data_IF_617834013670
#
_entry.id   IF_617834013670
#
_cell.length_a   1.000
_cell.length_b   1.000
_cell.length_c   1.000
_cell.angle_alpha   90.00
_cell.angle_beta   90.00
_cell.angle_gamma   90.00
#
_symmetry.space_group_name_H-M   'P 1'
#
loop_
_entity.id
_entity.type
_entity.pdbx_description
1 polymer ?
#
# COMPACT_ATOMS: atom_id res chain seq x y z
N UNK A 1 -16.65 6.43 -30.14
CA UNK A 1 -15.57 6.53 -28.78
C UNK A 1 -15.69 5.34 -27.59
N UNK A 2 -15.03 4.09 -28.28
CA UNK A 2 -14.91 2.90 -27.18
C UNK A 2 -14.15 3.53 -26.10
N UNK A 3 -15.86 3.35 -25.33
CA UNK A 3 -15.17 3.72 -23.86
C UNK A 3 -15.22 2.27 -22.82
N UNK A 4 -13.73 2.49 -22.04
CA UNK A 4 -13.68 0.50 -21.74
C UNK A 4 -13.74 1.09 -20.27
N UNK A 5 -14.47 0.53 -19.61
CA UNK A 5 -15.22 0.75 -17.93
C UNK A 5 -14.57 -0.79 -16.84
N UNK A 6 -13.96 -1.52 -17.99
CA UNK A 6 -13.72 -2.62 -17.31
C UNK A 6 -12.92 -2.91 -15.62
N UNK A 7 -11.33 -1.69 -16.10
CA UNK A 7 -10.72 -1.41 -14.55
C UNK A 7 -9.89 -0.38 -14.88
N UNK A 8 -9.08 0.24 -13.96
CA UNK A 8 -8.60 1.49 -14.17
C UNK A 8 -6.80 1.22 -14.63
N UNK A 9 -6.65 -0.18 -14.84
CA UNK A 9 -5.29 -0.89 -14.77
C UNK A 9 -5.44 -1.34 -16.42
N UNK A 10 -6.54 -0.41 -17.21
CA UNK A 10 -6.12 -0.79 -18.77
C UNK A 10 -6.09 1.03 -19.35
N UNK A 11 -5.66 1.84 -18.55
CA UNK A 11 -4.95 2.76 -19.02
C UNK A 11 -3.65 2.38 -19.74
N UNK A 12 -3.28 3.67 -20.78
CA UNK A 12 -1.91 3.34 -22.12
C UNK A 12 -1.26 4.31 -21.46
N UNK A 13 0.01 4.69 -21.76
CA UNK A 13 0.57 5.86 -21.47
C UNK A 13 0.24 7.33 -22.27
N UNK A 14 0.54 8.12 -22.36
CA UNK A 14 0.48 9.39 -23.66
C UNK A 14 1.68 8.90 -24.28
N UNK A 15 1.14 9.84 -25.55
CA UNK A 15 2.71 9.87 -26.40
C UNK A 15 3.65 10.31 -25.72
N UNK A 16 3.27 11.53 -24.65
CA UNK A 16 4.68 12.03 -23.85
C UNK A 16 5.43 11.65 -23.29
N UNK A 17 4.61 10.34 -22.80
CA UNK A 17 5.48 9.77 -21.67
C UNK A 17 6.03 8.54 -22.63
N UNK A 18 5.94 7.75 -23.68
CA UNK A 18 5.95 6.97 -24.23
C UNK A 18 7.12 7.32 -25.05
N UNK A 19 7.47 9.05 -25.65
CA UNK A 19 8.88 10.18 -25.84
C UNK A 19 9.63 10.10 -24.96
N UNK A 20 9.37 10.02 -23.28
CA UNK A 20 9.93 10.35 -22.63
C UNK A 20 10.68 9.22 -21.59
N UNK A 21 9.98 7.70 -22.09
CA UNK A 21 10.55 6.91 -21.90
C UNK A 21 11.19 5.97 -22.91
N UNK A 22 11.86 6.65 -24.13
CA UNK A 22 11.94 6.59 -25.20
C UNK A 22 13.98 7.22 -25.30
N UNK A 23 13.60 8.25 -24.36
CA UNK A 23 14.44 9.37 -24.36
C UNK A 23 15.35 9.32 -22.87
N UNK A 24 14.67 8.06 -22.04
CA UNK A 24 15.35 8.10 -21.09
C UNK A 24 16.84 7.56 -20.52
N UNK A 25 17.72 8.25 -19.77
CA UNK A 25 18.70 7.69 -19.24
C UNK A 25 18.87 6.64 -18.57
N UNK A 26 19.42 5.44 -18.74
CA UNK A 26 19.06 4.15 -18.12
C UNK A 26 21.13 3.55 -17.71
N UNK A 27 20.97 2.66 -16.73
CA UNK A 27 21.97 2.49 -16.13
C UNK A 27 21.99 1.38 -15.49
N UNK A 28 22.79 0.63 -14.98
CA UNK A 28 22.63 -0.62 -14.12
C UNK A 28 22.57 -0.28 -12.50
N UNK A 29 21.42 -0.57 -12.45
CA UNK A 29 20.39 0.30 -11.29
C UNK A 29 20.67 -0.93 -9.89
N UNK A 30 21.65 -2.42 -9.87
CA UNK A 30 22.30 -2.66 -8.79
C UNK A 30 23.44 -2.45 -8.46
N UNK A 31 24.00 -1.35 -8.72
CA UNK A 31 25.03 -0.51 -8.39
C UNK A 31 24.27 0.85 -8.21
N UNK A 32 23.14 1.20 -8.70
CA UNK A 32 22.56 2.70 -7.98
C UNK A 32 23.07 3.90 -9.28
N UNK A 33 23.34 3.20 -10.49
CA UNK A 33 23.54 4.09 -11.91
C UNK A 33 22.75 4.47 -12.69
N UNK A 34 21.48 4.08 -12.29
CA UNK A 34 20.46 4.39 -13.15
C UNK A 34 19.93 5.75 -12.63
N UNK A 35 20.01 6.69 -13.27
CA UNK A 35 19.45 7.71 -13.16
C UNK A 35 18.03 8.28 -13.10
N UNK A 36 17.41 7.77 -13.45
CA UNK A 36 15.96 8.33 -14.16
C UNK A 36 15.21 7.02 -12.75
N UNK A 37 15.80 5.58 -12.07
CA UNK A 37 15.13 4.71 -11.45
C UNK A 37 15.37 5.83 -10.49
N UNK A 38 16.77 6.41 -10.07
CA UNK A 38 17.17 7.12 -9.09
C UNK A 38 16.05 8.17 -8.69
N UNK A 39 16.51 8.67 -9.66
CA UNK A 39 14.78 10.09 -9.82
C UNK A 39 13.65 9.81 -9.22
N UNK A 40 13.19 8.58 -9.91
CA UNK A 40 12.00 8.36 -9.62
C UNK A 40 11.80 8.06 -7.93
N UNK A 41 12.58 7.26 -7.13
CA UNK A 41 12.75 6.58 -6.02
C UNK A 41 13.08 8.11 -5.08
N UNK A 42 13.50 8.77 -5.99
CA UNK A 42 13.94 10.00 -4.75
C UNK A 42 12.61 10.91 -4.94
N UNK A 43 11.84 11.33 -6.00
CA UNK A 43 10.56 11.98 -5.88
C UNK A 43 9.41 11.50 -5.30
N UNK A 44 9.16 10.09 -4.94
CA UNK A 44 8.52 9.15 -4.68
C UNK A 44 8.60 9.42 -2.64
N UNK A 45 9.85 9.68 -2.43
CA UNK A 45 10.03 9.29 -1.47
C UNK A 45 9.64 10.97 -0.49
N UNK A 46 9.97 11.78 -1.13
CA UNK A 46 9.99 13.17 -1.24
C UNK A 46 8.30 13.77 -1.13
N UNK A 47 7.78 13.60 -1.84
CA UNK A 47 6.76 13.30 -2.23
C UNK A 47 5.33 12.98 -1.06
N UNK A 48 5.72 11.80 0.14
CA UNK A 48 4.99 11.29 0.82
C UNK A 48 5.95 11.80 2.52
N UNK A 49 7.40 12.84 1.96
CA UNK A 49 8.45 12.76 3.31
C UNK A 49 8.57 11.65 3.84
N UNK A 50 8.94 10.51 3.17
CA UNK A 50 9.58 9.09 3.62
C UNK A 50 11.16 8.93 3.66
N UNK A 51 11.62 8.35 4.01
CA UNK A 51 13.29 8.39 3.98
C UNK A 51 13.70 8.16 2.75
N UNK A 52 13.17 6.58 1.42
CA UNK A 52 13.48 6.42 1.00
C UNK A 52 12.25 5.20 0.17
N UNK A 53 12.16 5.35 -1.05
CA UNK A 53 10.88 4.78 -1.60
C UNK A 53 11.93 3.74 -2.77
N UNK A 54 11.75 2.49 -3.13
CA UNK A 54 11.86 1.76 -4.44
C UNK A 54 11.10 1.10 -5.02
N UNK A 55 11.72 1.26 -6.57
CA UNK A 55 10.65 1.28 -7.82
C UNK A 55 10.59 -0.49 -7.43
N UNK A 56 9.28 -1.51 -8.03
CA UNK A 56 9.14 -2.35 -8.09
C UNK A 56 7.96 -2.75 -9.52
N UNK A 57 7.90 -3.91 -10.00
CA UNK A 57 7.16 -3.92 -11.61
C UNK A 57 5.42 -4.30 -11.06
N UNK A 58 5.84 -4.63 -9.66
CA UNK A 58 3.98 -4.32 -9.57
C UNK A 58 3.39 -4.12 -7.84
N UNK A 59 2.40 -3.76 -8.19
CA UNK A 59 1.50 -3.45 -6.66
C UNK A 59 1.72 -4.59 -5.52
N UNK A 60 1.63 -5.64 -6.14
CA UNK A 60 1.33 -7.05 -5.36
C UNK A 60 2.84 -7.55 -4.64
N UNK A 61 4.00 -7.38 -5.86
CA UNK A 61 5.54 -7.44 -5.17
C UNK A 61 5.67 -6.38 -4.11
N UNK A 62 5.41 -4.99 -4.39
CA UNK A 62 5.22 -3.52 -3.39
C UNK A 62 4.70 -4.15 -1.77
N UNK A 63 3.42 -4.43 -1.96
CA UNK A 63 2.68 -5.01 -1.13
C UNK A 63 3.40 -6.37 -0.03
N UNK A 64 3.46 -7.04 -0.93
CA UNK A 64 4.35 -8.59 -0.41
C UNK A 64 5.83 -8.37 0.35
N UNK A 65 6.39 -7.45 -0.23
CA UNK A 65 7.79 -7.34 0.60
C UNK A 65 7.55 -6.25 1.73
N UNK A 66 6.97 -5.53 1.44
CA UNK A 66 6.33 -4.73 2.65
C UNK A 66 5.95 -5.17 3.89
N UNK A 67 5.20 -6.34 3.72
CA UNK A 67 4.66 -7.36 4.82
C UNK A 67 5.43 -8.15 5.52
N UNK A 68 6.58 -8.67 4.10
CA UNK A 68 7.57 -9.40 4.23
C UNK A 68 8.61 -8.93 5.34
N UNK A 69 8.96 -7.82 5.54
CA UNK A 69 10.12 -7.23 6.08
C UNK A 69 9.41 -6.23 7.26
N UNK A 70 7.67 -6.17 7.35
CA UNK A 70 7.52 -5.80 9.07
C UNK A 70 6.99 -7.31 9.56
N UNK A 71 6.93 -8.23 9.38
CA UNK A 71 6.47 -9.16 9.83
C UNK A 71 7.55 -10.98 10.09
N UNK A 72 7.34 -11.16 10.98
CA UNK A 72 7.69 -12.88 11.15
C UNK A 72 6.72 -14.28 10.68
N UNK A 73 7.51 -15.15 10.27
CA UNK A 73 6.79 -16.42 9.96
C UNK A 73 5.58 -16.64 11.40
N UNK A 74 4.49 -16.89 11.22
CA UNK A 74 3.54 -17.70 12.48
C UNK A 74 2.89 -15.85 12.82
N UNK A 75 2.88 -14.77 12.24
CA UNK A 75 2.85 -13.63 13.54
C UNK A 75 1.35 -13.31 12.43
N UNK A 76 0.24 -13.10 12.71
CA UNK A 76 -0.66 -11.79 12.31
C UNK A 76 -0.93 -10.75 11.57
N UNK A 77 -1.11 -10.18 10.67
CA UNK A 77 -2.02 -8.94 10.20
C UNK A 77 -3.37 -9.06 10.09
N UNK A 78 -3.67 -7.72 10.63
CA UNK A 78 -5.28 -7.62 10.60
C UNK A 78 -5.22 -6.43 9.38
N UNK A 79 -6.34 -6.54 7.99
CA UNK A 79 -6.94 -6.16 7.59
C UNK A 79 -8.27 -6.44 6.98
N UNK A 80 -9.07 -5.28 6.41
CA UNK A 80 -10.10 -5.65 5.44
C UNK A 80 -10.70 -7.24 5.07
N UNK A 81 -11.54 -7.75 5.50
CA UNK A 81 -12.20 -8.60 4.31
C UNK A 81 -11.85 -8.54 3.06
N UNK A 82 -11.74 -7.02 2.78
CA UNK A 82 -12.15 -6.82 1.10
C UNK A 82 -11.00 -6.31 0.53
N UNK A 83 -9.61 -6.58 1.54
CA UNK A 83 -8.37 -5.84 1.44
C UNK A 83 -8.17 -6.68 -0.12
N UNK A 84 -7.07 -5.66 -0.89
CA UNK A 84 -6.44 -6.85 -2.29
C UNK A 84 -5.10 -7.68 -1.38
N UNK A 85 -4.53 -7.51 -0.82
CA UNK A 85 -3.45 -8.02 -0.36
C UNK A 85 -4.05 -9.58 0.34
N UNK A 86 -5.27 -9.37 1.08
CA UNK A 86 -5.51 -11.12 1.58
C UNK A 86 -6.72 -11.48 0.02
N UNK A 87 -7.26 -10.98 -0.77
CA UNK A 87 -8.87 -11.53 -2.05
C UNK A 87 -7.42 -11.91 -3.37
N UNK A 88 -6.37 -10.98 -3.48
CA UNK A 88 -6.17 -10.63 -5.25
C UNK A 88 -4.18 -10.98 -5.11
N UNK A 89 -3.84 -11.18 -4.17
CA UNK A 89 -2.03 -11.64 -4.45
C UNK A 89 -2.21 -12.93 -3.99
N UNK A 90 -2.81 -14.12 -4.38
CA UNK A 90 -2.34 -15.21 -4.82
C UNK A 90 -1.59 -16.05 -3.23
N UNK A 91 -2.59 -15.54 -2.18
CA UNK A 91 -2.19 -15.90 -1.50
C UNK A 91 -0.73 -15.55 -0.49
N UNK A 92 -0.39 -14.53 -1.13
CA UNK A 92 0.92 -14.46 -0.71
C UNK A 92 1.46 -13.71 0.55
N UNK A 93 0.78 -13.43 1.36
CA UNK A 93 0.67 -13.05 2.92
C UNK A 93 0.93 -14.45 3.65
N UNK A 94 0.23 -15.18 3.08
CA UNK A 94 0.99 -17.02 3.68
C UNK A 94 1.86 -17.77 2.72
N UNK A 95 1.70 -17.81 1.75
CA UNK A 95 3.00 -18.10 0.95
C UNK A 95 4.41 -17.50 1.36
N UNK A 96 4.28 -15.90 1.17
CA UNK A 96 5.66 -15.46 1.20
C UNK A 96 5.98 -15.40 2.85
N UNK A 97 5.15 -14.44 3.38
CA UNK A 97 5.64 -14.14 4.62
C UNK A 97 5.18 -15.50 6.11
N UNK A 98 4.75 -16.29 5.83
CA UNK A 98 4.40 -17.47 6.86
C UNK A 98 3.31 -16.69 8.00
N UNK A 99 2.20 -15.88 7.30
CA UNK A 99 1.70 -14.40 8.08
C UNK A 99 0.22 -15.24 7.97
N UNK A 100 -0.64 -15.13 9.27
CA UNK A 100 -2.04 -15.35 8.80
C UNK A 100 -2.91 -13.45 9.10
N UNK A 101 -4.13 -13.65 8.25
CA UNK A 101 -5.02 -12.69 7.76
C UNK A 101 -5.99 -12.89 9.18
N UNK A 102 -6.44 -11.75 10.03
CA UNK A 102 -7.10 -11.72 10.78
C UNK A 102 -8.21 -10.86 10.05
N UNK A 103 -9.51 -10.69 9.60
CA UNK A 103 -9.93 -10.15 9.09
C UNK A 103 -11.12 -9.07 9.72
N UNK A 104 -11.20 -7.76 8.95
CA UNK A 104 -12.06 -6.93 9.98
C UNK A 104 -13.50 -6.96 9.11
N UNK A 105 -14.44 -6.73 9.49
CA UNK A 105 -15.44 -6.66 8.72
C UNK A 105 -15.93 -4.75 8.67
N UNK A 106 -16.53 -4.06 7.56
CA UNK A 106 -16.05 -2.34 7.59
C UNK A 106 -17.03 -2.36 6.36
N UNK A 107 -18.19 -0.70 6.22
CA UNK A 107 -18.75 -0.72 5.65
C UNK A 107 -17.57 0.06 4.11
N UNK A 108 -18.05 -0.98 3.18
CA UNK A 108 -16.82 -0.42 1.84
C UNK A 108 -15.40 -0.84 2.25
N UNK A 109 -14.99 -1.59 2.93
CA UNK A 109 -13.84 -2.07 3.20
C UNK A 109 -12.90 -1.09 4.79
N UNK A 110 -14.06 -0.08 4.87
CA UNK A 110 -13.56 0.72 5.85
C UNK A 110 -14.23 0.09 6.90
N UNK A 111 -13.02 0.11 8.36
CA UNK A 111 -13.37 -0.24 9.58
C UNK A 111 -13.04 0.92 10.77
N UNK A 112 -13.35 0.69 11.88
CA UNK A 112 -13.27 1.58 12.89
C UNK A 112 -11.89 1.79 13.67
N UNK A 113 -11.12 2.05 14.56
CA UNK A 113 -9.82 2.13 15.64
C UNK A 113 -10.85 1.15 16.51
N UNK A 114 -11.64 1.40 16.82
CA UNK A 114 -12.53 0.45 18.09
C UNK A 114 -12.25 -1.24 17.70
N UNK A 115 -12.35 -1.32 15.96
CA UNK A 115 -12.49 -2.82 15.57
C UNK A 115 -10.98 -3.05 15.54
N UNK A 116 -10.15 -2.40 15.24
CA UNK A 116 -8.70 -3.01 15.05
C UNK A 116 -8.21 -3.19 16.74
N UNK A 117 -8.74 -2.69 17.73
CA UNK A 117 -8.04 -3.24 18.85
C UNK A 117 -8.89 -4.43 19.47
N UNK A 118 -10.03 -4.57 19.45
CA UNK A 118 -11.00 -5.83 19.54
C UNK A 118 -10.31 -7.27 18.61
N UNK A 119 -9.45 -6.61 17.53
CA UNK A 119 -8.58 -8.19 17.06
C UNK A 119 -7.24 -8.32 17.39
N UNK A 120 -6.83 -7.40 17.98
CA UNK A 120 -5.54 -7.91 18.42
C UNK A 120 -5.54 -8.76 19.28
N UNK A 121 -4.19 -9.49 19.47
CA UNK A 121 -4.47 -10.82 20.38
C UNK A 121 -3.68 -10.19 20.92
N UNK A 122 -3.80 -10.92 22.87
CA UNK A 122 -2.78 -10.59 23.72
C UNK A 122 -1.44 -10.95 23.54
N UNK A 123 -0.26 -10.12 24.07
CA UNK A 123 0.75 -10.45 23.70
C UNK A 123 1.53 -11.53 24.38
N UNK A 124 0.68 -11.58 25.28
CA UNK A 124 1.25 -12.82 27.02
C UNK A 124 0.50 -14.52 26.53
N UNK A 125 -0.29 -14.47 25.33
CA UNK A 125 -1.30 -15.60 25.02
C UNK A 125 -0.65 -16.30 23.64
N UNK A 126 0.20 -17.28 24.48
CA UNK A 126 1.20 -17.89 23.87
C UNK A 126 0.54 -19.13 22.38
N UNK A 127 -0.92 -19.27 22.50
CA UNK A 127 -1.86 -20.13 21.42
C UNK A 127 -1.90 -18.80 20.69
N UNK A 128 -1.95 -18.37 20.94
CA UNK A 128 -2.46 -17.16 19.45
C UNK A 128 -1.32 -16.86 19.00
N UNK A 129 -1.32 -16.62 17.51
CA UNK A 129 -0.34 -15.75 16.52
C UNK A 129 0.02 -14.19 17.04
N UNK A 130 1.14 -13.74 17.17
CA UNK A 130 1.10 -12.39 17.60
C UNK A 130 0.97 -11.55 16.58
N UNK A 131 -0.11 -10.22 17.19
CA UNK A 131 -0.57 -9.49 15.66
C UNK A 131 0.74 -8.48 16.05
N UNK A 132 1.22 -7.99 14.50
CA UNK A 132 2.58 -7.24 14.06
C UNK A 132 2.16 -6.52 13.54
N UNK A 133 0.86 -6.55 12.48
CA UNK A 133 1.07 -5.16 11.26
C UNK A 133 -0.55 -5.27 11.00
N UNK A 134 -1.35 -4.23 11.31
CA UNK A 134 -2.30 -3.61 10.44
C UNK A 134 -2.38 -3.20 9.22
N UNK A 135 -2.81 -3.73 8.09
CA UNK A 135 -2.84 -3.09 6.59
C UNK A 135 -4.18 -2.61 6.37
N UNK A 136 -4.04 -1.33 5.75
CA UNK A 136 -5.25 -0.64 5.24
C UNK A 136 -5.39 -0.35 4.16
N UNK A 137 -6.04 0.02 3.12
CA UNK A 137 -6.14 -0.11 1.60
C UNK A 137 -6.78 1.32 0.94
N UNK A 138 -6.28 2.47 0.33
CA UNK A 138 -6.86 3.86 0.18
C UNK A 138 -6.35 4.10 -0.76
N UNK A 139 -7.71 4.54 -2.51
CA UNK A 139 -9.01 4.34 -2.27
C UNK A 139 -9.32 2.47 -2.11
N UNK A 140 -10.17 2.05 -1.27
CA UNK A 140 -10.80 0.51 -1.25
C UNK A 140 -11.42 -0.25 -2.60
N UNK A 141 -10.69 -0.71 -2.91
CA UNK A 141 -11.34 -1.48 -4.78
C UNK A 141 -12.54 -1.88 -4.34
N UNK A 142 -12.74 -2.82 -3.92
CA UNK A 142 -14.15 -3.64 -3.61
C UNK A 142 -14.87 -2.71 -3.07
N UNK A 143 -14.46 -1.21 -2.39
CA UNK A 143 -15.67 -0.61 -1.36
C UNK A 143 -15.98 -0.24 -2.71
N UNK A 144 -15.71 0.14 -3.87
CA UNK A 144 -15.88 1.31 -5.07
C UNK A 144 -15.41 2.51 -4.42
N UNK A 145 -13.87 2.66 -4.11
CA UNK A 145 -13.39 3.94 -4.61
C UNK A 145 -13.59 4.64 -2.87
N UNK A 146 -14.05 3.91 -2.06
CA UNK A 146 -14.26 4.63 -0.39
C UNK A 146 -12.76 5.08 -0.21
N UNK A 147 -13.03 6.44 0.39
CA UNK A 147 -11.74 7.08 1.13
C UNK A 147 -11.62 6.74 2.62
N UNK A 148 -10.53 6.84 3.26
CA UNK A 148 -10.41 6.75 4.45
C UNK A 148 -10.60 8.70 5.22
N UNK A 149 -11.71 8.54 6.56
CA UNK A 149 -11.24 9.20 7.04
C UNK A 149 -10.03 9.69 7.90
N UNK A 150 -9.29 10.96 7.71
CA UNK A 150 -7.50 11.25 8.30
C UNK A 150 -7.87 11.19 9.36
N UNK A 151 -8.81 11.08 10.86
CA UNK A 151 -9.30 11.28 11.97
C UNK A 151 -9.05 10.22 12.06
N UNK A 152 -9.61 9.01 11.85
CA UNK A 152 -9.73 7.59 12.08
C UNK A 152 -8.40 7.28 11.38
N UNK A 153 -7.79 7.83 10.75
CA UNK A 153 -6.40 6.53 10.39
C UNK A 153 -5.28 7.47 11.39
N UNK A 154 -5.69 8.37 12.10
CA UNK A 154 -5.11 8.52 13.60
C UNK A 154 -5.20 7.88 14.47
N UNK A 155 -6.33 8.01 14.82
CA UNK A 155 -6.81 6.93 15.60
C UNK A 155 -5.91 5.28 15.22
N UNK A 156 -6.37 4.54 14.25
CA UNK A 156 -5.64 3.98 13.77
C UNK A 156 -3.95 3.83 14.46
N UNK A 157 -3.22 4.84 13.26
CA UNK A 157 -2.05 4.74 13.77
C UNK A 157 -1.17 4.77 15.63
N UNK A 158 -2.52 5.66 16.38
CA UNK A 158 -2.03 5.48 17.85
C UNK A 158 -2.77 4.45 18.32
N UNK A 159 -2.98 3.24 17.83
CA UNK A 159 -3.53 1.94 18.37
C UNK A 159 -1.95 1.60 18.06
N UNK A 160 -1.41 1.49 17.14
CA UNK A 160 -0.18 0.69 16.33
C UNK A 160 0.99 1.23 17.29
N UNK A 161 0.95 2.27 17.39
CA UNK A 161 2.14 2.82 18.49
C UNK A 161 1.80 2.09 19.24
N UNK A 162 0.64 2.50 20.54
CA UNK A 162 0.58 1.84 21.59
C UNK A 162 0.58 0.50 21.87
N UNK A 163 0.47 -0.10 20.93
CA UNK A 163 0.76 -1.86 20.80
C UNK A 163 2.08 -2.38 20.10
N UNK A 164 2.81 -1.61 20.08
CA UNK A 164 4.18 -2.11 18.83
C UNK A 164 3.76 -2.91 17.64
N UNK A 165 2.97 -2.30 17.20
CA UNK A 165 2.29 -2.38 15.46
C UNK A 165 3.12 -1.55 14.79
N UNK A 166 3.22 -2.46 13.70
CA UNK A 166 3.77 -2.15 12.12
C UNK A 166 1.79 -1.21 11.58
N UNK A 167 2.64 -0.57 10.39
CA UNK A 167 1.00 -0.08 10.07
C UNK A 167 1.48 0.46 8.33
N UNK A 168 1.03 -0.44 7.59
CA UNK A 168 1.16 -0.39 6.12
C UNK A 168 -0.21 -0.11 5.20
N UNK A 169 0.03 0.37 4.71
CA UNK A 169 -0.86 1.42 3.33
C UNK A 169 -0.54 0.77 1.96
N UNK A 170 -1.42 -0.15 1.51
CA UNK A 170 -1.99 -0.37 0.13
C UNK A 170 -2.34 0.98 -0.39
N UNK A 171 -1.59 1.98 -0.78
CA UNK A 171 -2.14 3.19 -1.48
C UNK A 171 -1.90 3.22 -2.98
N UNK A 172 -2.16 1.67 -3.60
CA UNK A 172 -2.56 1.82 -4.64
C UNK A 172 -3.84 2.45 -5.47
N UNK A 173 -4.32 3.07 -4.84
CA UNK A 173 -5.13 4.36 -5.40
C UNK A 173 -5.05 5.50 -4.50
N UNK A 174 -4.02 5.69 -3.78
CA UNK A 174 -4.03 6.52 -3.08
C UNK A 174 -4.34 8.15 -3.72
N UNK A 175 -3.38 8.08 -5.10
CA UNK A 175 -3.43 9.18 -5.85
C UNK A 175 -5.17 10.01 -5.80
N UNK A 176 -6.01 8.94 -6.11
CA UNK A 176 -7.71 9.66 -5.77
C UNK A 176 -8.03 9.71 -4.69
N UNK A 177 -7.43 9.39 -3.57
CA UNK A 177 -7.58 9.73 -1.98
C UNK A 177 -7.58 11.13 -1.87
N UNK A 178 -6.12 11.62 -2.47
CA UNK A 178 -5.28 12.76 -2.20
C UNK A 178 -6.18 13.94 -3.12
N UNK A 179 -6.71 13.06 -4.13
CA UNK A 179 -7.11 14.51 -4.71
C UNK A 179 -8.59 14.71 -3.94
N UNK A 180 -9.76 13.28 -3.94
CA UNK A 180 -10.96 13.61 -3.35
C UNK A 180 -10.86 14.23 -2.05
N UNK A 181 -9.80 13.91 -0.78
CA UNK A 181 -9.96 14.46 0.28
C UNK A 181 -8.93 15.76 0.33
N UNK A 182 -8.28 16.03 -0.48
CA UNK A 182 -7.20 16.92 -0.58
C UNK A 182 -6.26 17.17 0.71
N UNK A 183 -5.99 15.72 1.40
CA UNK A 183 -4.98 15.62 2.23
C UNK A 183 -3.64 15.38 1.49
N UNK A 184 -2.41 16.11 2.26
CA UNK A 184 -0.97 16.07 1.96
C UNK A 184 -0.80 14.70 1.75
N UNK A 185 0.28 14.14 0.74
CA UNK A 185 0.91 13.18 0.64
C UNK A 185 1.86 12.64 1.55
N UNK A 186 2.30 13.99 2.37
CA UNK A 186 3.18 13.72 3.62
C UNK A 186 2.20 13.58 5.17
N UNK A 187 1.12 13.97 5.01
CA UNK A 187 0.44 13.98 5.53
C UNK A 187 0.05 12.30 5.67
N UNK A 188 -0.25 11.52 4.95
CA UNK A 188 0.03 10.03 4.95
C UNK A 188 1.35 9.35 5.21
N UNK A 189 2.20 9.76 4.69
CA UNK A 189 3.89 9.65 5.27
C UNK A 189 3.56 9.46 6.02
N UNK A 190 3.43 10.62 7.20
CA UNK A 190 3.85 10.28 8.78
C UNK A 190 2.46 9.63 9.40
N UNK A 191 1.80 8.84 8.63
CA UNK A 191 0.79 7.96 9.38
C UNK A 191 1.29 6.24 9.35
N UNK A 192 2.00 6.32 8.27
CA UNK A 192 2.64 5.08 8.03
C UNK A 192 4.35 4.46 7.86
N UNK A 193 4.42 3.33 8.68
CA UNK A 193 5.51 2.56 8.49
C UNK A 193 6.17 2.28 6.95
N UNK A 194 4.87 2.15 6.23
CA UNK A 194 5.62 1.97 4.73
C UNK A 194 3.89 2.10 3.88
N UNK A 195 4.35 2.60 2.93
CA UNK A 195 3.39 2.50 1.83
C UNK A 195 3.41 2.14 0.25
N UNK A 196 2.62 1.41 0.07
CA UNK A 196 3.20 1.14 -1.73
C UNK A 196 1.83 2.04 -2.48
N UNK A 197 2.42 2.63 -3.76
CA UNK A 197 1.91 3.01 -4.49
C UNK A 197 2.19 2.86 -5.88
N UNK A 198 0.96 2.58 -6.91
CA UNK A 198 0.69 2.54 -8.34
C UNK A 198 0.97 3.56 -9.06
N UNK A 199 2.03 2.88 -10.25
CA UNK A 199 2.42 4.15 -11.40
C UNK A 199 0.96 3.70 -12.29
N UNK A 200 1.40 2.36 -12.45
CA UNK A 200 0.15 1.26 -13.67
C UNK A 200 -1.32 1.13 -13.40
N UNK A 201 -1.71 2.31 -13.06
CA UNK A 201 -3.49 2.57 -13.17
C UNK A 201 -3.65 3.97 -13.52
N UNK A 202 -4.35 4.66 -12.53
CA UNK A 202 -4.84 6.33 -12.57
C UNK A 202 -4.18 7.19 -13.25
N UNK A 203 -2.37 7.07 -13.31
CA UNK A 203 -1.25 7.59 -13.74
C UNK A 203 -1.67 7.46 -15.32
N UNK A 204 -1.73 5.95 -15.93
CA UNK A 204 -1.31 5.85 -16.97
C UNK A 204 0.40 5.15 -17.40
N UNK A 205 1.39 4.95 -16.24
CA UNK A 205 2.18 4.40 -16.99
C UNK A 205 2.49 2.77 -17.13
N UNK A 206 2.92 2.08 -17.76
CA UNK A 206 2.83 0.96 -18.52
C UNK A 206 3.21 -0.22 -17.57
N UNK A 207 3.65 0.05 -16.50
CA UNK A 207 4.21 -0.97 -14.89
C UNK A 207 4.65 0.40 -14.30
N UNK A 208 4.89 -0.54 -13.00
CA UNK A 208 5.39 0.28 -12.21
C UNK A 208 4.50 0.12 -10.71
N UNK A 209 5.17 0.09 -9.43
CA UNK A 209 4.90 0.35 -8.25
C UNK A 209 6.47 0.91 -7.60
N UNK A 210 5.87 1.98 -6.03
CA UNK A 210 7.07 2.46 -5.62
C UNK A 210 6.20 2.40 -3.99
#
# INVERSE_FOLDING_TARGET
MNVNLISDTVTKPSKEMLDKMMLADVGDDVFKQDPTVNQLEEKVAQMFGMQKALFFPSGTMTNQTAIKILTNPGDQLICSKYSHVYNYEGGGVSFNSGVSCKLIEGERGLFKAKDVFSHINPPDFYHSPKTSLICIENTTNKGGGACWDINELKKIKSICEKNNLFFHLDGARIWNAYVRNRISLIEYGNLFDTISVCLSKGLGCPIGSS
#
